data_IF_254895915184
#
_entry.id   IF_254895915184
#
_cell.length_a   1.000
_cell.length_b   1.000
_cell.length_c   1.000
_cell.angle_alpha   90.00
_cell.angle_beta   90.00
_cell.angle_gamma   90.00
#
_symmetry.space_group_name_H-M   'P 1'
#
loop_
_entity.id
_entity.type
_entity.pdbx_description
1 polymer ?
#
# COMPACT_ATOMS: atom_id res chain seq x y z
N UNK A 1 0.83 -6.06 13.97
CA UNK A 1 2.34 -6.44 13.58
C UNK A 1 2.18 -6.68 12.37
N UNK A 2 1.06 -8.34 12.56
CA UNK A 2 1.22 -9.39 11.39
C UNK A 2 0.09 -8.62 10.53
N UNK A 3 -0.78 -8.48 10.82
CA UNK A 3 -2.03 -7.29 9.68
C UNK A 3 -1.50 -6.24 8.82
N UNK A 4 -0.45 -5.57 9.41
CA UNK A 4 -0.10 -4.40 8.50
C UNK A 4 1.14 -4.72 8.26
N UNK A 5 2.34 -6.50 8.25
CA UNK A 5 2.25 -6.70 7.61
C UNK A 5 1.66 -7.39 5.94
N UNK A 6 0.96 -7.86 6.49
CA UNK A 6 0.09 -8.73 4.99
C UNK A 6 -0.30 -7.17 4.61
N UNK A 7 -1.06 -6.43 4.67
CA UNK A 7 -1.29 -5.19 4.02
C UNK A 7 -0.46 -4.93 3.23
N UNK A 8 0.92 -4.63 3.91
CA UNK A 8 2.29 -4.19 2.91
C UNK A 8 2.19 -5.16 1.91
N UNK A 9 2.09 -6.36 1.86
CA UNK A 9 2.87 -7.13 1.04
C UNK A 9 1.38 -7.27 -0.49
N UNK A 10 0.37 -7.24 0.14
CA UNK A 10 -0.86 -6.82 -1.06
C UNK A 10 -0.34 -5.73 -1.85
N UNK A 11 -0.53 -4.51 -1.07
CA UNK A 11 0.18 -3.52 -2.23
C UNK A 11 1.43 -3.32 -2.81
N UNK A 12 2.00 -4.18 -2.61
CA UNK A 12 3.46 -3.97 -3.42
C UNK A 12 3.62 -5.14 -3.99
N UNK A 13 2.34 -6.43 -4.41
CA UNK A 13 2.19 -7.02 -5.56
C UNK A 13 1.47 -6.15 -6.40
N UNK A 14 0.72 -5.29 -6.00
CA UNK A 14 -0.62 -4.60 -6.93
C UNK A 14 0.39 -3.79 -8.00
N UNK A 15 1.49 -2.91 -7.27
CA UNK A 15 2.49 -2.67 -7.59
C UNK A 15 3.18 -3.00 -9.21
N UNK A 16 3.04 -3.97 -8.72
CA UNK A 16 3.70 -4.66 -10.26
C UNK A 16 2.62 -4.80 -11.46
N UNK A 17 1.32 -4.80 -11.44
CA UNK A 17 0.40 -4.90 -12.06
C UNK A 17 -0.42 -3.66 -12.39
N UNK A 18 -0.14 -2.76 -12.05
CA UNK A 18 -0.60 -1.29 -12.34
C UNK A 18 0.36 -0.38 -13.64
N UNK A 19 -0.22 -0.25 -14.33
CA UNK A 19 0.18 0.88 -15.60
C UNK A 19 0.06 1.71 -15.76
N UNK A 20 -1.24 2.74 -14.63
CA UNK A 20 -1.42 3.73 -14.85
C UNK A 20 -0.83 5.19 -13.70
N UNK A 21 0.08 6.11 -14.22
CA UNK A 21 0.96 6.56 -13.27
C UNK A 21 0.62 7.21 -11.98
N UNK A 22 -0.88 7.66 -12.32
CA UNK A 22 -2.02 7.53 -11.28
C UNK A 22 -1.92 6.62 -10.06
N UNK A 23 -2.84 5.71 -10.61
CA UNK A 23 -2.78 4.35 -9.68
C UNK A 23 -1.38 3.90 -9.34
N UNK A 24 -0.06 3.78 -9.86
CA UNK A 24 0.78 3.45 -8.99
C UNK A 24 0.94 4.52 -7.99
N UNK A 25 1.23 5.82 -8.44
CA UNK A 25 1.50 7.00 -7.51
C UNK A 25 0.69 7.03 -5.87
N UNK A 26 -0.76 6.31 -6.16
CA UNK A 26 -1.67 5.97 -5.03
C UNK A 26 -1.15 5.07 -4.01
N UNK A 27 -1.00 4.01 -5.02
CA UNK A 27 -0.29 2.25 -4.31
C UNK A 27 0.92 2.54 -3.16
N UNK A 28 1.43 4.19 -3.81
CA UNK A 28 2.86 4.01 -3.36
C UNK A 28 2.74 5.24 -1.86
N UNK A 29 1.71 5.79 -2.25
CA UNK A 29 1.20 6.69 -0.90
C UNK A 29 0.79 5.89 0.20
N UNK A 30 -0.11 4.71 -0.40
CA UNK A 30 -0.69 3.64 0.47
C UNK A 30 0.07 3.24 1.57
N UNK A 31 0.96 2.70 0.36
CA UNK A 31 2.50 2.01 1.31
C UNK A 31 2.95 2.46 2.14
N UNK A 32 3.24 3.89 2.22
CA UNK A 32 3.91 4.89 2.57
C UNK A 32 3.37 5.17 4.06
N UNK A 33 2.36 5.01 3.70
CA UNK A 33 1.88 5.63 5.34
C UNK A 33 1.95 3.87 6.14
N UNK A 34 1.50 2.82 5.59
CA UNK A 34 1.78 1.56 6.41
C UNK A 34 3.00 1.35 6.96
N UNK A 35 4.41 2.21 6.37
CA UNK A 35 5.51 1.89 6.47
C UNK A 35 5.95 2.65 7.37
N UNK A 36 5.47 3.94 8.00
CA UNK A 36 5.59 4.81 8.72
C UNK A 36 4.84 4.24 10.06
N UNK A 37 3.93 3.74 9.59
CA UNK A 37 2.95 2.86 11.02
C UNK A 37 4.15 1.82 11.56
N UNK A 38 4.18 1.25 10.91
CA UNK A 38 5.46 -0.24 10.94
C UNK A 38 6.64 0.17 11.38
N UNK A 39 7.50 1.25 11.22
CA UNK A 39 8.44 1.70 12.25
C UNK A 39 8.02 2.85 13.16
N UNK A 40 6.78 3.03 13.16
CA UNK A 40 6.35 3.61 14.68
C UNK A 40 6.48 2.63 15.43
N UNK A 41 5.88 1.17 14.90
CA UNK A 41 5.72 0.01 16.50
C UNK A 41 7.05 -0.53 16.48
N UNK A 42 7.98 -0.39 15.83
CA UNK A 42 9.58 -0.99 15.82
C UNK A 42 10.05 -0.53 16.98
N UNK A 43 10.21 0.96 17.02
CA UNK A 43 11.18 2.42 17.28
C UNK A 43 10.31 2.38 18.81
N UNK A 44 10.92 2.66 19.32
CA UNK A 44 9.93 3.37 21.01
C UNK A 44 9.69 4.63 20.53
N UNK A 45 10.29 5.73 19.52
CA UNK A 45 10.11 6.84 19.22
C UNK A 45 9.39 6.71 17.47
N UNK A 46 8.27 7.56 17.75
CA UNK A 46 8.08 8.08 16.27
C UNK A 46 8.20 8.95 15.31
N UNK A 47 9.73 9.38 16.14
CA UNK A 47 10.31 10.17 15.28
C UNK A 47 10.91 10.13 13.20
N UNK A 48 11.77 8.60 13.47
CA UNK A 48 12.22 8.10 12.44
C UNK A 48 10.55 7.81 11.34
N UNK A 49 9.53 7.43 11.75
CA UNK A 49 8.18 7.36 11.41
C UNK A 49 7.93 8.74 10.36
N UNK A 50 7.84 9.39 11.10
CA UNK A 50 7.42 10.78 10.97
C UNK A 50 8.37 11.92 9.66
N UNK A 51 9.47 11.07 9.81
CA UNK A 51 10.25 12.10 9.01
C UNK A 51 10.00 11.19 7.28
N UNK A 52 9.81 9.98 7.32
CA UNK A 52 9.99 8.98 6.24
C UNK A 52 8.56 9.51 6.04
N UNK A 53 7.33 9.68 6.88
CA UNK A 53 5.73 10.05 6.01
C UNK A 53 6.23 10.98 5.52
N UNK A 54 7.14 12.25 5.94
CA UNK A 54 6.99 13.72 5.74
C UNK A 54 7.62 13.35 3.65
N UNK A 55 8.98 13.74 4.09
CA UNK A 55 9.36 13.52 2.47
C UNK A 55 9.23 12.55 1.19
N UNK A 56 8.67 11.13 2.06
CA UNK A 56 7.78 10.58 0.53
C UNK A 56 6.38 10.92 0.43
N UNK A 57 5.71 11.57 1.09
CA UNK A 57 4.41 12.05 0.42
C UNK A 57 5.28 13.66 -0.28
N UNK A 58 5.70 14.26 0.29
CA UNK A 58 6.33 15.44 -0.17
C UNK A 58 6.76 14.83 -1.60
N UNK A 59 7.68 14.14 -1.74
CA UNK A 59 8.39 13.55 -2.82
C UNK A 59 7.11 13.12 -3.97
N UNK A 60 5.96 12.68 -3.31
CA UNK A 60 5.15 11.85 -4.44
C UNK A 60 3.59 12.82 -4.79
N UNK A 61 3.70 13.73 -3.91
CA UNK A 61 2.43 15.04 -4.47
C UNK A 61 3.68 15.81 -6.09
N UNK A 62 4.91 15.87 -5.65
CA UNK A 62 5.53 16.80 -7.04
C UNK A 62 5.35 15.47 -7.93
N UNK A 63 5.47 14.41 -8.04
CA UNK A 63 5.48 13.80 -9.00
C UNK A 63 4.22 13.43 -9.86
N UNK A 64 3.35 13.50 -8.60
CA UNK A 64 1.42 13.63 -9.44
C UNK A 64 1.25 14.77 -10.16
N UNK A 65 1.53 16.01 -9.30
CA UNK A 65 1.25 17.29 -10.33
C UNK A 65 1.62 17.06 -11.57
N UNK A 66 3.42 16.50 -11.57
CA UNK A 66 3.92 16.59 -12.78
C UNK A 66 3.27 15.67 -13.89
N UNK A 67 3.01 14.48 -13.18
CA UNK A 67 2.08 13.68 -14.42
C UNK A 67 0.55 13.96 -15.11
N UNK A 68 -0.44 14.71 -14.00
CA UNK A 68 -1.25 14.67 -14.34
C UNK A 68 -1.37 16.16 -15.56
N UNK A 69 -0.41 17.19 -15.36
CA UNK A 69 -0.23 17.75 -16.22
C UNK A 69 0.49 17.47 -17.15
N UNK A 70 0.83 16.12 -17.53
CA UNK A 70 1.43 16.03 -19.04
C UNK A 70 0.57 14.65 -19.67
N UNK A 71 -0.26 14.40 -18.91
CA UNK A 71 -0.90 12.87 -19.51
C UNK A 71 -2.47 13.32 -19.51
N UNK A 72 -2.66 13.03 -20.87
CA UNK A 72 -4.54 13.09 -21.34
C UNK A 72 -4.91 12.19 -20.17
N UNK A 73 -6.06 12.77 -19.76
CA UNK A 73 -6.62 11.50 -18.85
C UNK A 73 -7.58 10.36 -19.77
N UNK A 74 -6.89 8.94 -19.79
CA UNK A 74 -6.71 7.87 -20.26
C UNK A 74 -8.02 7.10 -19.47
N UNK A 75 -9.08 6.25 -19.91
CA UNK A 75 -9.57 5.87 -19.25
C UNK A 75 -8.49 4.46 -18.30
N UNK A 76 -9.10 4.55 -17.20
CA UNK A 76 -8.84 3.75 -16.15
C UNK A 76 -9.34 2.21 -16.50
N UNK A 77 -8.66 1.54 -17.21
CA UNK A 77 -8.52 -0.59 -17.30
C UNK A 77 -8.10 -0.91 -16.30
N UNK A 78 -8.94 -1.28 -15.15
CA UNK A 78 -8.55 -2.65 -14.44
C UNK A 78 -8.75 -3.97 -14.66
N UNK A 79 -6.74 -4.53 -14.46
CA UNK A 79 -7.09 -6.17 -15.47
C UNK A 79 -8.11 -6.77 -14.19
N UNK A 80 -9.11 -7.58 -14.82
CA UNK A 80 -10.01 -8.63 -14.25
C UNK A 80 -8.89 -9.73 -13.66
N UNK A 81 -7.91 -9.89 -13.82
CA UNK A 81 -6.91 -11.01 -13.17
C UNK A 81 -6.75 -10.54 -11.65
N UNK A 82 -6.26 -8.70 -12.07
CA UNK A 82 -6.07 -8.43 -10.29
C UNK A 82 -6.91 -8.26 -9.35
N UNK A 83 -8.28 -8.05 -10.11
CA UNK A 83 -9.66 -8.15 -8.98
C UNK A 83 -9.73 -9.40 -8.49
N UNK A 84 -9.40 -10.96 -9.41
CA UNK A 84 -9.41 -12.21 -8.45
C UNK A 84 -8.65 -11.94 -7.35
N UNK A 85 -7.23 -11.68 -8.28
CA UNK A 85 -6.45 -12.11 -7.14
C UNK A 85 -6.60 -11.37 -6.03
N UNK A 86 -6.59 -10.49 -5.82
CA UNK A 86 -7.29 -9.66 -4.26
C UNK A 86 -8.21 -10.26 -4.05
N UNK A 87 -9.29 -11.04 -4.45
CA UNK A 87 -10.42 -11.62 -3.51
C UNK A 87 -9.72 -12.42 -2.95
N UNK A 88 -9.04 -13.39 -3.86
CA UNK A 88 -8.40 -14.65 -2.85
C UNK A 88 -7.28 -14.41 -2.03
N UNK A 89 -6.06 -13.49 -1.76
CA UNK A 89 -5.60 -12.84 -0.84
C UNK A 89 -6.91 -12.70 0.38
N UNK A 90 -7.37 -11.36 -0.12
CA UNK A 90 -8.33 -11.21 1.13
C UNK A 90 -8.90 -12.57 1.85
N UNK A 91 -9.71 -13.18 1.28
CA UNK A 91 -9.95 -14.67 1.71
C UNK A 91 -9.31 -15.14 2.21
N UNK A 92 -7.93 -15.15 2.11
CA UNK A 92 -7.02 -15.63 2.94
C UNK A 92 -6.48 -15.07 3.63
N UNK A 93 -6.16 -13.54 3.32
CA UNK A 93 -6.39 -13.15 4.76
C UNK A 93 -6.88 -13.39 6.15
N UNK A 94 -8.07 -13.15 5.78
CA UNK A 94 -9.60 -13.54 6.84
C UNK A 94 -9.44 -14.70 7.52
N UNK A 95 -8.79 -16.09 6.60
CA UNK A 95 -8.66 -17.56 7.07
C UNK A 95 -7.81 -17.34 8.18
N UNK A 96 -6.42 -16.83 8.08
CA UNK A 96 -5.15 -16.45 8.84
C UNK A 96 -5.56 -15.68 10.01
N UNK A 97 -6.31 -14.41 9.66
CA UNK A 97 -6.61 -13.86 10.73
C UNK A 97 -7.77 -14.96 12.39
N UNK A 98 -8.42 -15.50 11.73
CA UNK A 98 -9.09 -16.59 12.39
C UNK A 98 -8.31 -17.54 13.29
N UNK A 99 -7.83 -18.26 12.71
CA UNK A 99 -6.85 -18.98 13.29
C UNK A 99 -5.73 -18.34 14.22
N UNK A 100 -5.58 -16.97 13.74
CA UNK A 100 -4.15 -17.02 14.93
C UNK A 100 -5.17 -16.37 15.89
N UNK A 101 -6.53 -15.99 16.12
CA UNK A 101 -7.01 -15.54 17.40
C UNK A 101 -6.97 -16.97 18.63
N UNK A 102 -7.29 -17.99 18.16
CA UNK A 102 -7.49 -19.37 18.85
C UNK A 102 -6.02 -19.74 18.33
N UNK A 103 -4.80 -19.05 18.34
CA UNK A 103 -3.59 -20.08 18.34
C UNK A 103 -3.20 -18.96 20.09
N UNK A 104 -3.37 -17.41 20.31
CA UNK A 104 -3.25 -16.79 21.26
C UNK A 104 -4.07 -16.26 22.55
N UNK A 105 -5.38 -16.80 23.11
CA UNK A 105 -5.61 -17.44 23.87
C UNK A 105 -5.58 -19.10 24.55
#
# INVERSE_FOLDING_TARGET
>A
MMFLFMMNWLFSFMFLFLNHPLSLGCILLCQTILISLMTGYFYLNFWFGYILFLVMIGGMLVMFIYMTSIASNEKFSFHKFLMIFFIVYIFMMMIILIFMDEFYS
#
